data_IF_198060909972
#
_entry.id   IF_198060909972
#
_cell.length_a   1.000
_cell.length_b   1.000
_cell.length_c   1.000
_cell.angle_alpha   90.00
_cell.angle_beta   90.00
_cell.angle_gamma   90.00
#
_symmetry.space_group_name_H-M   'P 1'
#
loop_
_entity.id
_entity.type
_entity.pdbx_description
1 polymer ?
#
# COMPACT_ATOMS: atom_id res chain seq x y z
N UNK A 1 5.78 26.68 -5.83
CA UNK A 1 6.05 25.72 -6.35
C UNK A 1 7.05 24.66 -5.15
N UNK A 2 8.23 25.58 -4.85
CA UNK A 2 9.03 24.81 -3.81
C UNK A 2 8.73 24.13 -2.20
N UNK A 3 7.99 24.96 -1.81
CA UNK A 3 7.35 24.86 -0.50
C UNK A 3 5.92 23.81 -0.24
N UNK A 4 5.73 23.46 -1.66
CA UNK A 4 4.35 22.63 -2.16
C UNK A 4 5.12 21.46 -2.17
N UNK A 5 6.05 21.19 -2.69
CA UNK A 5 6.90 20.16 -2.88
C UNK A 5 7.92 19.69 -1.86
N UNK A 6 8.19 20.59 -0.92
CA UNK A 6 8.67 20.09 0.33
C UNK A 6 7.78 19.11 1.26
N UNK A 7 6.56 20.09 1.59
CA UNK A 7 5.71 19.36 2.13
C UNK A 7 5.29 18.18 1.93
N UNK A 8 5.14 17.75 0.27
CA UNK A 8 4.96 16.97 0.12
C UNK A 8 5.62 15.54 0.49
N UNK A 9 7.20 16.24 0.02
CA UNK A 9 8.17 15.41 0.40
C UNK A 9 8.11 14.74 2.16
N UNK A 10 7.58 16.01 2.91
CA UNK A 10 7.64 15.95 4.36
C UNK A 10 6.53 14.54 4.50
N UNK A 11 5.11 15.34 4.17
CA UNK A 11 4.23 13.91 4.17
C UNK A 11 4.51 12.72 3.23
N UNK A 12 5.35 12.33 2.82
CA UNK A 12 5.46 11.16 2.02
C UNK A 12 6.46 10.34 3.63
N UNK A 13 7.24 11.23 3.18
CA UNK A 13 8.16 10.78 4.45
C UNK A 13 7.79 9.75 5.73
N UNK A 14 6.69 10.92 6.31
CA UNK A 14 5.66 10.59 7.66
C UNK A 14 4.89 9.25 7.05
N UNK A 15 4.63 9.26 5.75
CA UNK A 15 3.45 8.19 5.27
C UNK A 15 4.55 6.86 5.19
N UNK A 16 5.45 7.03 4.67
CA UNK A 16 6.35 5.84 4.65
C UNK A 16 7.08 4.91 6.28
N UNK A 17 6.95 5.97 7.02
CA UNK A 17 7.59 5.63 8.48
C UNK A 17 6.02 5.33 9.34
N UNK A 18 5.12 5.77 8.75
CA UNK A 18 4.17 5.45 9.33
C UNK A 18 3.33 3.60 8.66
N UNK A 19 3.53 3.63 7.43
CA UNK A 19 3.51 1.84 7.03
C UNK A 19 4.45 0.99 7.49
N UNK A 20 5.61 1.63 7.81
CA UNK A 20 6.93 0.31 8.23
C UNK A 20 6.41 0.37 9.98
N UNK A 21 5.87 1.16 10.68
CA UNK A 21 5.50 1.03 12.00
C UNK A 21 4.98 0.32 11.74
N UNK A 22 3.59 0.44 11.33
CA UNK A 22 2.21 -0.44 11.38
C UNK A 22 2.34 -1.85 11.40
N UNK A 23 3.27 -2.08 10.02
CA UNK A 23 3.64 -3.49 9.37
C UNK A 23 2.59 -3.61 8.54
N UNK A 24 2.33 -5.10 7.55
CA UNK A 24 1.81 -5.05 6.41
C UNK A 24 0.39 -5.81 7.01
N UNK A 25 0.73 -6.90 8.14
CA UNK A 25 -0.48 -7.70 8.53
C UNK A 25 -2.06 -6.03 8.94
N UNK A 26 -1.07 -5.32 9.66
CA UNK A 26 -2.42 -4.13 10.46
C UNK A 26 -3.41 -3.24 9.59
N UNK A 27 -2.12 -3.16 8.64
CA UNK A 27 -2.49 -2.19 7.02
C UNK A 27 -3.80 -3.08 6.64
N UNK A 28 -3.14 -4.25 6.38
CA UNK A 28 -4.39 -5.05 5.69
C UNK A 28 -5.61 -5.15 6.27
N UNK A 29 -5.31 -5.34 7.62
CA UNK A 29 -6.86 -5.50 8.73
C UNK A 29 -7.75 -4.07 9.01
N UNK A 30 -6.97 -3.25 9.09
CA UNK A 30 -7.79 -1.84 8.99
C UNK A 30 -8.22 -1.42 7.59
N UNK A 31 -7.48 -2.22 6.48
CA UNK A 31 -8.24 -1.71 5.30
C UNK A 31 -9.79 -2.45 4.95
N UNK A 32 -9.68 -3.78 5.38
CA UNK A 32 -10.66 -4.98 5.00
C UNK A 32 -12.25 -4.39 6.35
N UNK A 33 -11.55 -3.66 6.95
CA UNK A 33 -12.72 -3.12 7.99
C UNK A 33 -13.08 -1.60 7.22
N UNK A 34 -11.96 -1.19 6.79
CA UNK A 34 -12.66 0.43 5.95
C UNK A 34 -13.59 0.02 5.26
N UNK A 35 -13.66 -1.22 4.20
CA UNK A 35 -13.99 -1.68 3.07
C UNK A 35 -15.45 -2.47 3.66
N UNK A 36 -15.30 -3.22 4.25
CA UNK A 36 -16.73 -4.31 4.18
C UNK A 36 -17.55 -3.76 5.29
N UNK A 37 -16.96 -2.85 6.64
CA UNK A 37 -17.38 -2.51 7.91
C UNK A 37 -17.17 -3.16 9.15
N UNK A 38 -17.80 -3.12 9.77
CA UNK A 38 -17.40 -3.95 11.11
C UNK A 38 -17.67 -6.06 11.21
N UNK A 39 -16.22 -6.42 11.28
CA UNK A 39 -15.81 -8.01 10.64
C UNK A 39 -15.44 -8.19 11.67
N UNK A 40 -15.78 -9.49 11.94
CA UNK A 40 -14.67 -10.92 12.87
C UNK A 40 -13.69 -10.98 12.27
N UNK A 41 -12.74 -12.30 13.39
CA UNK A 41 -11.67 -12.05 13.06
C UNK A 41 -11.15 -13.22 11.44
N UNK A 42 -12.83 -14.36 11.68
CA UNK A 42 -13.01 -14.59 10.08
C UNK A 42 -12.90 -14.45 8.80
N UNK A 43 -13.77 -13.03 8.99
CA UNK A 43 -14.54 -12.79 8.11
C UNK A 43 -12.75 -11.58 7.57
N UNK A 44 -12.34 -11.01 8.33
CA UNK A 44 -11.00 -10.23 8.16
C UNK A 44 -10.20 -11.36 7.84
N UNK A 45 -9.53 -12.40 8.09
CA UNK A 45 -8.63 -13.07 7.49
C UNK A 45 -9.36 -13.76 5.79
N UNK A 46 -10.28 -13.78 5.72
CA UNK A 46 -11.10 -14.30 4.52
C UNK A 46 -10.73 -13.09 3.00
N UNK A 47 -11.10 -11.54 4.04
CA UNK A 47 -11.12 -10.51 3.29
C UNK A 47 -9.82 -10.34 2.41
N UNK A 48 -8.72 -10.50 3.69
CA UNK A 48 -7.18 -9.72 3.40
C UNK A 48 -6.46 -10.87 2.56
N UNK A 49 -7.23 -12.40 2.30
CA UNK A 49 -6.85 -13.56 1.28
C UNK A 49 -7.46 -13.37 0.12
N UNK A 50 -8.66 -13.17 -0.12
CA UNK A 50 -9.29 -12.05 -0.82
C UNK A 50 -8.56 -10.79 -2.05
N UNK A 51 -8.02 -10.18 -1.10
CA UNK A 51 -6.99 -8.67 -1.56
C UNK A 51 -5.64 -9.47 -1.85
N UNK A 52 -5.28 -10.26 -1.60
CA UNK A 52 -4.06 -10.72 -1.78
C UNK A 52 -4.19 -12.12 -2.70
N UNK A 53 -4.93 -12.53 -3.22
CA UNK A 53 -6.05 -13.01 -4.72
C UNK A 53 -6.00 -12.00 -5.66
N UNK A 54 -6.92 -10.99 -5.22
CA UNK A 54 -6.99 -9.84 -6.59
C UNK A 54 -5.72 -8.89 -6.88
N UNK A 55 -4.77 -9.00 -6.31
CA UNK A 55 -3.44 -8.16 -6.64
C UNK A 55 -3.00 -9.16 -7.38
N UNK A 56 -2.59 -10.59 -7.31
CA UNK A 56 -2.09 -11.38 -8.28
C UNK A 56 -2.88 -11.66 -9.16
N UNK A 57 -3.95 -11.39 -9.50
CA UNK A 57 -5.09 -11.31 -10.96
C UNK A 57 -4.75 -10.45 -11.51
N UNK A 58 -4.35 -8.91 -10.85
CA UNK A 58 -4.17 -7.57 -11.50
C UNK A 58 -3.00 -7.16 -12.36
N UNK A 59 -2.12 -7.88 -10.87
CA UNK A 59 -0.42 -7.33 -11.61
C UNK A 59 0.04 -7.88 -13.31
N UNK A 60 0.05 -7.07 -13.98
CA UNK A 60 0.12 -7.38 -15.47
C UNK A 60 1.71 -7.10 -15.57
N UNK A 61 2.58 -7.42 -14.79
CA UNK A 61 3.98 -6.65 -14.38
C UNK A 61 4.81 -8.39 -14.29
N UNK A 62 5.05 -9.14 -15.28
CA UNK A 62 6.19 -10.06 -16.12
C UNK A 62 6.54 -11.05 -14.55
N UNK A 63 5.82 -11.94 -14.56
CA UNK A 63 6.41 -13.15 -14.01
C UNK A 63 6.53 -14.36 -15.44
N UNK A 64 7.29 -14.11 -16.49
CA UNK A 64 7.71 -15.09 -17.47
C UNK A 64 8.63 -16.02 -16.89
N UNK A 65 9.32 -16.02 -15.98
CA UNK A 65 10.67 -16.93 -15.37
C UNK A 65 9.41 -17.39 -13.86
N UNK A 66 8.49 -17.70 -13.64
CA UNK A 66 7.82 -18.66 -12.93
C UNK A 66 6.58 -18.98 -13.17
N UNK A 67 6.73 -19.76 -14.28
CA UNK A 67 5.46 -20.63 -14.29
C UNK A 67 5.39 -21.83 -13.22
N UNK A 68 5.31 -21.94 -12.19
CA UNK A 68 5.16 -22.68 -11.00
C UNK A 68 3.34 -22.97 -10.89
N UNK A 69 2.84 -24.31 -9.99
CA UNK A 69 1.84 -24.42 -10.34
C UNK A 69 0.86 -22.70 -9.83
N UNK A 70 -0.34 -22.42 -10.06
CA UNK A 70 -1.18 -21.44 -8.76
C UNK A 70 -0.89 -21.93 -7.77
N UNK A 71 -0.01 -21.08 -6.78
CA UNK A 71 -0.09 -21.17 -5.53
C UNK A 71 -0.92 -20.62 -4.78
N UNK A 72 -2.30 -21.20 -4.72
CA UNK A 72 -3.25 -20.52 -3.41
C UNK A 72 -2.31 -19.19 -2.27
N UNK A 73 -2.54 -17.67 -2.45
CA UNK A 73 -1.96 -16.97 -1.43
C UNK A 73 -2.72 -17.59 -0.03
N UNK A 74 -1.49 -17.49 1.02
CA UNK A 74 -1.94 -18.45 2.12
C UNK A 74 -3.01 -17.66 3.07
N UNK A 75 -3.77 -17.78 3.45
CA UNK A 75 -5.18 -17.03 4.54
C UNK A 75 -3.88 -16.73 5.35
N UNK A 76 -4.00 -15.25 5.88
CA UNK A 76 -3.42 -15.15 6.99
C UNK A 76 -3.71 -15.85 8.33
N UNK A 77 -2.32 -16.06 9.19
CA UNK A 77 -2.54 -17.40 9.97
C UNK A 77 -3.41 -17.19 11.55
N UNK A 78 -4.41 -17.91 11.79
CA UNK A 78 -5.12 -17.25 12.69
C UNK A 78 -4.36 -16.85 14.17
N UNK A 79 -2.46 -17.40 14.02
CA UNK A 79 -2.20 -16.88 15.39
C UNK A 79 -1.88 -15.87 15.42
N UNK A 80 -1.09 -15.02 13.84
CA UNK A 80 -1.18 -14.12 13.76
C UNK A 80 -2.15 -13.05 13.64
N UNK A 81 -3.33 -13.43 13.37
CA UNK A 81 -4.23 -12.12 13.31
C UNK A 81 -5.26 -11.93 14.65
N UNK A 82 -5.38 -13.24 15.29
CA UNK A 82 -5.90 -12.64 16.56
C UNK A 82 -5.27 -12.01 18.08
N UNK A 83 -4.15 -12.07 18.18
CA UNK A 83 -2.60 -11.23 18.59
C UNK A 83 -2.80 -9.80 18.16
N UNK A 84 -2.85 -10.34 16.71
CA UNK A 84 -2.72 -8.37 16.10
C UNK A 84 -3.80 -7.85 16.59
N UNK A 85 -5.21 -8.30 16.42
CA UNK A 85 -6.37 -7.55 16.68
C UNK A 85 -6.58 -7.59 18.18
N UNK A 86 -6.14 -8.03 19.14
CA UNK A 86 -5.67 -7.52 20.41
C UNK A 86 -4.90 -6.66 21.02
N UNK A 87 -3.79 -6.43 19.85
CA UNK A 87 -2.83 -5.24 20.21
C UNK A 87 -3.38 -4.35 19.25
N UNK A 88 -4.02 -3.97 18.26
CA UNK A 88 -4.99 -3.30 17.50
C UNK A 88 -6.26 -2.09 18.57
N UNK A 89 -6.90 -3.03 19.47
CA UNK A 89 -8.11 -3.01 20.60
C UNK A 89 -7.24 -1.79 21.64
N UNK A 90 -5.61 -2.65 22.17
CA UNK A 90 -5.54 -1.98 22.68
C UNK A 90 -4.44 -0.54 22.62
N UNK A 91 -4.00 -0.53 21.59
CA UNK A 91 -3.84 0.52 20.66
C UNK A 91 -5.11 1.71 20.16
N UNK A 92 -6.11 1.29 20.48
CA UNK A 92 -7.75 2.39 20.41
C UNK A 92 -7.48 2.82 18.24
N UNK A 93 -6.83 1.96 17.43
CA UNK A 93 -7.43 1.73 16.39
C UNK A 93 -8.62 1.05 15.58
N UNK A 94 -8.92 -0.11 16.62
CA UNK A 94 -9.89 -0.76 16.19
C UNK A 94 -11.35 -1.03 17.61
N UNK A 95 -12.21 -0.88 18.03
CA UNK A 95 -13.34 -1.54 19.19
C UNK A 95 -13.99 -2.99 18.40
N UNK A 96 -13.42 -3.50 19.96
CA UNK A 96 -14.50 -4.85 19.53
C UNK A 96 -16.02 -4.70 20.42
N UNK A 97 -16.26 -4.70 19.39
CA UNK A 97 -18.43 -5.21 19.62
C UNK A 97 -18.92 -6.13 20.68
N UNK A 98 -20.13 -5.96 20.96
CA UNK A 98 -20.45 -6.70 22.00
C UNK A 98 -20.66 -8.16 21.22
N UNK A 99 -20.99 -8.16 20.09
CA UNK A 99 -21.51 -9.41 18.95
C UNK A 99 -19.86 -9.84 18.55
N UNK A 100 -18.67 -9.75 18.92
CA UNK A 100 -17.04 -10.00 18.67
C UNK A 100 -16.56 -9.66 17.08
N UNK A 101 -17.12 -9.00 16.68
CA UNK A 101 -17.37 -8.04 15.75
C UNK A 101 -15.93 -7.07 15.59
N UNK A 102 -15.43 -6.42 15.08
CA UNK A 102 -14.26 -5.15 15.05
C UNK A 102 -14.50 -4.38 14.33
N UNK A 103 -14.93 -3.23 14.85
CA UNK A 103 -14.97 -1.52 14.11
C UNK A 103 -13.65 -0.64 13.93
N UNK A 104 -13.34 0.29 12.88
CA UNK A 104 -12.53 1.49 13.45
C UNK A 104 -13.00 2.09 14.20
N UNK A 105 -12.12 2.69 15.10
CA UNK A 105 -12.17 4.04 15.80
C UNK A 105 -12.03 5.25 14.77
N UNK A 106 -12.29 6.90 15.30
CA UNK A 106 -11.79 7.31 14.49
C UNK A 106 -10.01 7.70 14.12
N UNK A 107 -9.12 7.31 14.89
CA UNK A 107 -7.72 6.92 15.39
C UNK A 107 -7.35 6.40 13.70
N UNK A 108 -7.76 4.97 13.54
CA UNK A 108 -7.83 3.46 12.76
C UNK A 108 -8.66 4.45 11.24
N UNK A 109 -9.29 5.01 11.39
CA UNK A 109 -9.99 5.59 10.19
C UNK A 109 -8.81 6.75 9.82
N UNK A 110 -8.31 7.59 10.43
CA UNK A 110 -7.29 8.68 9.91
C UNK A 110 -6.13 7.86 9.58
N UNK A 111 -5.49 6.81 10.10
CA UNK A 111 -4.91 6.21 9.61
C UNK A 111 -5.02 5.21 8.24
N UNK A 112 -6.17 4.77 8.27
CA UNK A 112 -6.85 4.27 6.59
C UNK A 112 -6.14 5.46 5.69
N UNK A 113 -6.92 6.79 6.16
CA UNK A 113 -7.09 7.96 5.23
C UNK A 113 -5.52 8.28 4.90
N UNK A 114 -4.21 8.25 5.98
CA UNK A 114 -3.77 8.43 5.93
C UNK A 114 -2.27 7.55 4.88
N UNK A 115 -2.26 6.05 5.19
CA UNK A 115 -1.97 5.41 4.67
C UNK A 115 -2.15 5.03 3.28
N UNK A 116 -3.70 4.67 3.07
CA UNK A 116 -4.49 5.08 1.37
C UNK A 116 -3.83 6.08 0.80
N UNK A 117 -3.74 7.62 1.29
CA UNK A 117 -2.91 8.51 0.92
C UNK A 117 -4.51 9.14 0.09
N UNK A 118 -3.96 10.13 -0.75
CA UNK A 118 -4.92 10.78 -1.79
C UNK A 118 -6.02 9.67 -3.09
N UNK A 119 -5.41 8.66 -3.04
CA UNK A 119 -5.65 7.63 -4.12
C UNK A 119 -7.13 6.67 -3.00
N UNK A 120 -6.93 6.74 -1.66
CA UNK A 120 -7.49 5.46 -1.01
C UNK A 120 -7.08 4.26 -1.43
N UNK A 121 -7.63 3.37 -0.44
CA UNK A 121 -7.91 1.75 -0.83
C UNK A 121 -8.75 1.78 -1.92
N UNK A 122 -9.72 2.56 -2.09
CA UNK A 122 -10.79 2.13 -2.56
C UNK A 122 -11.79 2.98 -3.83
N UNK A 123 -10.41 4.13 -4.18
CA UNK A 123 -11.43 4.21 -5.63
C UNK A 123 -10.37 3.39 -6.79
N UNK A 124 -11.11 2.95 -8.22
CA UNK A 124 -11.03 2.84 -9.11
C UNK A 124 -10.35 4.07 -9.77
N UNK A 125 -8.94 3.64 -9.75
CA UNK A 125 -8.42 4.57 -11.11
C UNK A 125 -9.14 5.82 -11.83
N UNK A 126 -9.50 6.51 -11.92
CA UNK A 126 -10.06 6.91 -12.58
C UNK A 126 -8.69 7.61 -13.71
N UNK A 127 -8.94 7.04 -15.23
CA UNK A 127 -7.74 7.19 -15.93
C UNK A 127 -7.61 8.39 -16.61
N UNK A 128 -8.11 9.36 -15.98
CA UNK A 128 -8.00 11.12 -16.22
C UNK A 128 -6.91 11.48 -15.77
N UNK A 129 -6.99 13.21 -16.68
CA UNK A 129 -5.25 13.52 -15.94
C UNK A 129 -5.03 13.76 -15.06
N UNK A 130 -6.15 13.87 -13.61
CA UNK A 130 -5.77 14.35 -12.73
C UNK A 130 -5.38 12.88 -12.05
N UNK A 131 -5.63 11.92 -12.55
CA UNK A 131 -4.83 10.19 -11.74
C UNK A 131 -3.51 9.91 -12.48
N UNK A 132 -3.12 10.49 -13.58
CA UNK A 132 -1.96 11.07 -14.46
C UNK A 132 -0.74 11.82 -13.70
N UNK A 133 -1.48 12.93 -13.46
CA UNK A 133 -0.80 13.79 -12.80
C UNK A 133 -0.36 13.58 -11.20
N UNK A 134 -1.24 13.05 -10.73
CA UNK A 134 -1.14 12.84 -9.08
C UNK A 134 0.09 11.09 -9.20
N UNK A 135 -0.05 10.46 -10.09
CA UNK A 135 0.89 9.21 -10.12
C UNK A 135 2.06 9.40 -10.72
N UNK A 136 2.60 9.83 -11.04
CA UNK A 136 4.19 11.14 -11.31
C UNK A 136 4.15 11.84 -10.33
N UNK A 137 3.12 12.53 -9.61
CA UNK A 137 4.19 13.39 -8.24
C UNK A 137 4.50 11.69 -7.24
N UNK A 138 3.55 11.03 -6.98
CA UNK A 138 3.53 9.90 -6.40
C UNK A 138 5.46 9.37 -6.62
N UNK A 139 5.62 8.89 -8.30
CA UNK A 139 7.02 8.50 -8.66
C UNK A 139 7.99 9.56 -8.38
N UNK A 140 7.76 11.03 -8.18
CA UNK A 140 8.78 12.21 -7.78
C UNK A 140 8.83 11.89 -5.93
N UNK A 141 7.79 11.73 -5.43
CA UNK A 141 7.89 11.04 -3.98
C UNK A 141 9.10 10.18 -3.60
N UNK A 142 8.66 9.22 -4.08
CA UNK A 142 9.38 8.02 -4.02
C UNK A 142 11.07 8.63 -4.50
N UNK A 143 11.16 8.45 -6.00
CA UNK A 143 12.78 9.21 -6.26
C UNK A 143 13.23 10.10 -5.39
N UNK A 144 12.63 11.16 -4.39
CA UNK A 144 13.48 11.84 -3.66
C UNK A 144 13.37 11.26 -2.33
N UNK A 145 12.55 10.18 -1.49
CA UNK A 145 12.75 9.46 -0.90
C UNK A 145 14.06 8.65 -1.28
N UNK A 146 14.28 8.15 -2.21
CA UNK A 146 15.64 6.78 -2.31
C UNK A 146 16.47 7.86 -2.13
N UNK A 147 16.67 8.99 -3.03
CA UNK A 147 18.22 10.11 -2.87
C UNK A 147 18.39 10.64 -1.82
N UNK A 148 17.53 10.46 -0.48
CA UNK A 148 17.96 10.52 0.79
C UNK A 148 18.39 9.42 1.69
N UNK A 149 17.99 8.65 0.89
CA UNK A 149 19.17 7.04 1.55
C UNK A 149 20.42 7.21 1.31
N UNK A 150 20.94 6.78 2.13
CA UNK A 150 22.84 6.45 1.80
C UNK A 150 23.04 5.32 1.22
N UNK A 151 24.05 6.02 -0.28
CA UNK A 151 24.26 5.40 -1.07
C UNK A 151 25.08 3.94 -0.53
N UNK A 152 25.32 3.27 0.37
CA UNK A 152 25.68 1.79 0.27
C UNK A 152 24.41 1.15 0.37
N UNK A 153 23.44 1.64 0.60
CA UNK A 153 22.19 0.73 0.74
C UNK A 153 21.42 0.58 -0.84
N UNK A 154 21.58 1.57 -0.86
CA UNK A 154 21.59 1.49 -2.99
C UNK A 154 22.22 1.10 -3.94
N UNK A 155 23.30 0.86 -3.28
CA UNK A 155 23.97 0.24 -4.08
C UNK A 155 23.71 -1.08 -4.42
N UNK A 156 23.01 -2.20 -3.69
CA UNK A 156 23.12 -3.35 -4.00
C UNK A 156 21.70 -3.61 -4.72
N UNK A 157 21.17 -2.19 -5.26
CA UNK A 157 19.44 -2.74 -5.80
C UNK A 157 20.19 -1.69 -7.24
N UNK A 158 21.26 -1.45 -7.42
CA UNK A 158 21.52 -0.53 -8.94
C UNK A 158 20.78 -0.85 -9.85
N UNK A 159 20.86 -2.49 -10.27
CA UNK A 159 20.10 -3.05 -11.14
C UNK A 159 18.76 -3.11 -11.18
N UNK A 160 17.99 -2.87 -10.50
CA UNK A 160 16.15 -2.32 -10.36
C UNK A 160 16.23 -1.28 -10.96
N UNK A 161 17.21 0.17 -10.34
CA UNK A 161 17.00 1.47 -10.44
C UNK A 161 17.24 1.56 -12.05
N UNK A 162 18.18 0.54 -12.61
CA UNK A 162 18.99 1.03 -14.08
C UNK A 162 17.08 0.44 -14.76
N UNK A 163 16.48 -0.49 -14.57
CA UNK A 163 16.01 -1.58 -15.78
C UNK A 163 14.27 -0.17 -15.09
N UNK A 164 13.88 0.43 -14.03
CA UNK A 164 13.13 1.32 -13.85
C UNK A 164 13.34 2.29 -14.68
N UNK A 165 14.30 2.75 -15.00
CA UNK A 165 14.88 4.72 -15.73
C UNK A 165 14.48 3.95 -17.64
N UNK A 166 15.30 2.61 -17.56
CA UNK A 166 14.81 2.10 -18.86
C UNK A 166 13.63 1.93 -19.48
N UNK A 167 12.64 1.93 -18.48
CA UNK A 167 11.46 1.42 -18.92
C UNK A 167 10.52 2.99 -18.62
N UNK A 168 10.80 3.99 -18.08
CA UNK A 168 10.65 5.40 -18.09
C UNK A 168 11.00 5.81 -19.04
N UNK A 169 11.88 5.89 -19.24
CA UNK A 169 12.57 6.38 -20.76
C UNK A 169 11.90 5.79 -21.96
N UNK A 170 11.71 4.23 -22.14
CA UNK A 170 10.68 3.66 -23.26
C UNK A 170 9.30 4.49 -22.97
N UNK A 171 8.92 4.55 -22.01
CA UNK A 171 7.51 5.16 -21.84
C UNK A 171 7.48 6.51 -22.68
N UNK A 172 8.37 7.09 -22.39
CA UNK A 172 8.23 8.71 -22.73
C UNK A 172 8.80 8.68 -24.00
N UNK A 173 9.67 8.14 -24.88
CA UNK A 173 9.87 7.98 -26.20
C UNK A 173 9.24 6.90 -27.07
N UNK A 174 8.13 6.63 -26.69
CA UNK A 174 6.30 5.78 -27.03
C UNK A 174 5.31 6.92 -26.95
N UNK A 175 5.64 7.86 -26.87
CA UNK A 175 4.91 9.46 -26.83
C UNK A 175 5.07 9.61 -27.86
N UNK A 176 4.06 10.53 -28.42
CA UNK A 176 3.71 11.03 -29.99
C UNK A 176 4.42 12.63 -29.51
N UNK A 177 5.40 13.15 -30.43
CA UNK A 177 5.49 14.57 -30.09
C UNK A 177 4.45 15.39 -31.08
N UNK A 178 4.35 16.20 -29.56
CA UNK A 178 3.02 17.40 -29.80
C UNK A 178 3.79 18.61 -30.51
#
# INVERSE_FOLDING_TARGET
>A
MWDAFRNLHREFHERIEEMQRFGGLRIWILHVIDEHGPANGVEIMDGIQAHYEAIERAAPFDRVSCRGPKRRTPRPSPGSVYPMLKKMVEEGLINKLDDGKYELTERGQEIVYKIGGRFGFHKKMDRGELSIRKALTEIEGYISYLEDIKEEKLASHKNLIAELSERLKKMEESLPDK
#
